data_IF_363027254434
#
_entry.id   IF_363027254434
#
_cell.length_a   1.000
_cell.length_b   1.000
_cell.length_c   1.000
_cell.angle_alpha   90.00
_cell.angle_beta   90.00
_cell.angle_gamma   90.00
#
_symmetry.space_group_name_H-M   'P 1'
#
loop_
_entity.id
_entity.type
_entity.pdbx_description
1 polymer ?
#
# COMPACT_ATOMS: atom_id res chain seq x y z
N UNK A 1 26.50 -31.73 -14.13
CA UNK A 1 26.27 -30.82 -13.05
C UNK A 1 26.59 -29.33 -13.40
N UNK A 2 28.10 -28.83 -14.52
CA UNK A 2 28.14 -27.81 -14.61
C UNK A 2 26.68 -26.66 -15.35
N UNK A 3 26.05 -27.47 -16.36
CA UNK A 3 24.86 -26.76 -16.92
C UNK A 3 23.83 -26.82 -15.73
N UNK A 4 23.81 -27.58 -15.01
CA UNK A 4 22.76 -27.41 -13.80
C UNK A 4 22.98 -26.24 -13.05
N UNK A 5 24.15 -25.80 -12.82
CA UNK A 5 24.35 -24.69 -11.62
C UNK A 5 24.11 -23.37 -12.24
N UNK A 6 24.53 -23.70 -13.78
CA UNK A 6 24.22 -22.61 -14.37
C UNK A 6 22.96 -21.81 -14.36
N UNK A 7 21.77 -23.16 -14.37
CA UNK A 7 20.56 -23.32 -14.31
C UNK A 7 20.15 -22.68 -13.30
N UNK A 8 20.52 -23.16 -12.36
CA UNK A 8 19.87 -22.82 -10.73
C UNK A 8 20.59 -21.25 -10.85
N UNK A 9 21.89 -20.39 -11.09
CA UNK A 9 22.04 -19.49 -10.73
C UNK A 9 21.42 -18.52 -12.17
N UNK A 10 20.96 -18.85 -13.11
CA UNK A 10 20.09 -18.30 -14.32
C UNK A 10 18.72 -17.80 -13.44
N UNK A 11 17.92 -19.31 -12.96
CA UNK A 11 16.80 -19.34 -12.33
C UNK A 11 16.88 -18.20 -11.04
N UNK A 12 18.22 -17.79 -9.97
CA UNK A 12 18.06 -17.29 -8.91
C UNK A 12 18.07 -15.79 -9.48
N UNK A 13 18.52 -15.73 -10.70
CA UNK A 13 18.67 -14.13 -11.08
C UNK A 13 17.84 -13.27 -12.10
N UNK A 14 16.96 -14.54 -12.57
CA UNK A 14 15.24 -14.48 -13.00
C UNK A 14 14.16 -14.64 -11.99
N UNK A 15 14.44 -15.54 -10.29
CA UNK A 15 13.92 -15.31 -9.54
C UNK A 15 14.07 -13.95 -8.58
N UNK A 16 14.86 -13.10 -8.88
CA UNK A 16 15.05 -11.22 -8.50
C UNK A 16 14.11 -10.37 -9.38
N UNK A 17 13.37 -11.16 -10.34
CA UNK A 17 12.40 -10.51 -10.79
C UNK A 17 11.63 -10.50 -10.08
N UNK A 18 11.30 -10.04 -8.59
CA UNK A 18 10.58 -9.68 -7.78
C UNK A 18 9.51 -8.46 -8.03
N UNK A 19 8.52 -8.56 -7.83
CA UNK A 19 7.45 -7.15 -8.51
C UNK A 19 7.54 -6.49 -6.97
N UNK A 20 8.26 -5.60 -7.14
CA UNK A 20 8.31 -4.60 -5.45
C UNK A 20 7.21 -3.88 -5.78
N UNK A 21 7.05 -3.34 -4.35
CA UNK A 21 5.79 -2.40 -4.45
C UNK A 21 6.52 -1.04 -3.97
N UNK A 22 5.66 -0.09 -4.28
CA UNK A 22 5.36 1.07 -3.86
C UNK A 22 4.21 2.22 -4.07
N UNK A 23 3.98 2.59 -2.82
CA UNK A 23 2.54 3.48 -2.42
C UNK A 23 2.63 4.31 -2.02
N UNK A 24 1.97 5.91 -2.06
CA UNK A 24 1.47 6.74 -1.61
C UNK A 24 1.14 6.75 0.04
N UNK A 25 1.67 6.83 0.83
CA UNK A 25 1.11 6.64 2.33
C UNK A 25 0.14 8.06 2.73
N UNK A 26 0.65 9.27 2.46
CA UNK A 26 -0.09 10.48 2.91
C UNK A 26 0.20 11.16 1.60
N UNK A 27 -1.00 12.16 0.97
CA UNK A 27 -2.18 11.58 1.24
C UNK A 27 -2.65 10.29 1.26
N UNK A 28 -3.73 10.26 2.06
CA UNK A 28 -4.50 8.63 1.84
C UNK A 28 -4.75 8.47 0.75
N UNK A 29 -3.94 6.86 0.10
CA UNK A 29 -4.40 6.44 -1.31
C UNK A 29 -5.12 6.15 -1.61
N UNK A 30 -6.30 5.95 -2.91
CA UNK A 30 -7.56 4.97 -3.14
C UNK A 30 -7.09 3.77 -3.01
N UNK A 31 -6.03 3.09 -2.57
CA UNK A 31 -5.55 1.35 -2.79
C UNK A 31 -3.96 1.84 -2.15
N UNK A 32 -4.19 0.78 -0.64
CA UNK A 32 -3.23 0.72 0.06
C UNK A 32 -2.25 -0.49 -0.31
N UNK A 33 -2.51 -0.77 -1.25
CA UNK A 33 -1.63 -1.84 -2.25
C UNK A 33 -1.88 -1.83 -3.56
N UNK A 34 -1.35 -0.67 -4.40
CA UNK A 34 -1.66 -0.19 -5.95
C UNK A 34 -0.98 -1.44 -6.32
N UNK A 35 -1.35 -1.18 -7.78
CA UNK A 35 -1.07 -1.74 -9.35
C UNK A 35 -0.21 -0.75 -10.45
N UNK A 36 0.76 -1.97 -10.78
CA UNK A 36 1.20 -1.23 -11.79
C UNK A 36 0.32 -1.03 -13.34
N UNK A 37 0.09 -2.25 -13.55
CA UNK A 37 -1.21 -2.04 -14.55
C UNK A 37 -2.65 -1.28 -14.71
N UNK A 38 -2.67 -0.67 -13.58
CA UNK A 38 -4.02 0.07 -13.11
C UNK A 38 -3.77 1.49 -12.70
N UNK A 39 -4.63 1.99 -13.37
CA UNK A 39 -4.26 3.83 -13.28
C UNK A 39 -4.79 3.93 -11.92
N UNK A 40 -3.81 4.90 -11.01
CA UNK A 40 -4.20 5.11 -9.84
C UNK A 40 -4.47 3.27 -8.82
N UNK A 41 -3.43 2.67 -9.28
CA UNK A 41 -3.44 1.44 -8.35
C UNK A 41 -4.23 0.66 -8.42
N UNK A 42 -5.59 0.81 -8.69
CA UNK A 42 -7.01 0.30 -9.01
C UNK A 42 -7.87 0.76 -8.07
N UNK A 43 -7.28 2.05 -7.13
CA UNK A 43 -8.06 2.41 -5.88
C UNK A 43 -9.27 2.90 -6.26
N UNK A 44 -10.73 3.08 -5.19
CA UNK A 44 -11.39 4.07 -5.52
C UNK A 44 -11.37 4.95 -5.07
N UNK A 45 -11.74 6.41 -6.14
CA UNK A 45 -11.94 7.28 -5.40
C UNK A 45 -12.59 8.07 -4.86
N UNK A 46 -11.65 8.32 -3.34
CA UNK A 46 -12.28 9.17 -2.68
C UNK A 46 -13.49 10.43 -3.12
N UNK A 47 -14.21 10.15 -2.09
CA UNK A 47 -15.50 11.09 -2.20
C UNK A 47 -15.38 12.33 -1.73
N UNK A 48 -14.31 12.66 -0.70
CA UNK A 48 -14.14 13.98 -0.22
C UNK A 48 -12.46 13.79 -0.18
N UNK A 49 -11.80 15.30 -0.22
CA UNK A 49 -10.52 15.31 -0.33
C UNK A 49 -9.81 14.71 1.03
N UNK A 50 -8.68 13.75 1.05
CA UNK A 50 -7.86 13.30 1.90
C UNK A 50 -6.64 14.65 2.71
N UNK A 51 -6.68 15.85 1.72
CA UNK A 51 -5.71 16.40 2.59
C UNK A 51 -6.12 18.17 1.63
N UNK A 52 -6.02 19.21 2.59
CA UNK A 52 -5.95 20.24 1.51
C UNK A 52 -4.82 20.84 1.68
N UNK A 53 -4.40 21.33 0.28
CA UNK A 53 -2.77 21.27 -0.03
C UNK A 53 -2.79 22.99 -0.31
N UNK A 54 -1.65 23.77 -0.26
CA UNK A 54 -1.43 25.06 -0.72
C UNK A 54 -0.95 25.50 -2.37
N UNK A 55 -1.87 25.71 -3.07
CA UNK A 55 -1.77 25.80 -4.53
C UNK A 55 -0.87 27.38 -4.96
N UNK A 56 0.15 27.48 -4.04
CA UNK A 56 1.44 28.23 -4.10
C UNK A 56 2.87 28.29 -4.78
N UNK A 57 3.37 28.28 -5.60
CA UNK A 57 4.74 28.12 -5.65
C UNK A 57 5.81 28.34 -5.28
N UNK A 58 5.55 29.30 -4.52
CA UNK A 58 6.98 29.35 -2.95
C UNK A 58 6.71 28.79 -1.98
N UNK A 59 5.56 28.09 -1.83
CA UNK A 59 5.18 26.50 -0.57
C UNK A 59 5.56 25.25 -1.06
N UNK A 60 6.06 24.83 -0.16
CA UNK A 60 5.81 23.08 -0.61
C UNK A 60 4.87 22.31 0.41
N UNK A 61 4.02 21.24 0.07
CA UNK A 61 3.25 20.00 0.59
C UNK A 61 3.87 19.57 0.52
N UNK A 62 3.82 18.18 1.71
CA UNK A 62 4.43 17.51 1.75
C UNK A 62 3.20 15.98 1.87
N UNK A 63 4.20 15.27 0.98
CA UNK A 63 3.41 13.60 0.57
C UNK A 63 5.03 12.45 1.16
N UNK A 64 4.30 11.33 1.57
CA UNK A 64 4.63 10.51 1.97
C UNK A 64 4.65 9.64 1.23
N UNK A 65 5.90 8.91 0.66
CA UNK A 65 5.95 7.47 0.03
C UNK A 65 6.27 6.57 0.52
N UNK A 66 6.22 4.98 0.40
CA UNK A 66 6.46 3.89 0.84
C UNK A 66 7.03 3.06 -0.50
N UNK A 67 8.40 2.42 -0.56
CA UNK A 67 8.83 1.40 -0.97
C UNK A 67 8.75 0.45 -0.12
N UNK A 68 8.16 -0.78 -0.53
CA UNK A 68 7.81 -2.12 0.85
C UNK A 68 8.57 -3.01 -0.04
N UNK A 69 8.90 -3.30 -1.14
CA UNK A 69 9.96 -3.91 -1.08
C UNK A 69 10.44 -3.70 -2.90
N UNK A 70 11.76 -4.06 -3.02
CA UNK A 70 11.87 -4.10 -4.37
C UNK A 70 11.79 -2.71 -5.37
N UNK A 71 11.64 -2.97 -6.29
CA UNK A 71 11.70 -2.24 -7.37
C UNK A 71 10.88 -0.96 -7.50
N UNK A 72 10.12 -0.65 -6.25
CA UNK A 72 9.97 0.81 -5.80
C UNK A 72 10.72 1.92 -6.34
N UNK A 73 12.35 1.65 -6.04
CA UNK A 73 13.00 2.64 -6.09
C UNK A 73 13.07 3.36 -7.76
N UNK A 74 13.29 4.48 -7.66
CA UNK A 74 13.77 5.69 -8.47
C UNK A 74 12.50 6.96 -8.19
N UNK A 75 13.02 7.96 -9.14
CA UNK A 75 12.26 9.30 -9.43
C UNK A 75 10.45 9.31 -9.41
N UNK A 76 10.01 9.68 -8.00
CA UNK A 76 8.56 9.43 -7.19
C UNK A 76 8.31 11.20 -8.29
N UNK A 77 7.21 10.76 -9.32
CA UNK A 77 6.76 12.30 -9.84
C UNK A 77 5.31 12.18 -9.38
N UNK A 78 4.79 13.32 -9.43
CA UNK A 78 3.46 13.80 -9.01
C UNK A 78 2.69 14.62 -9.92
N UNK A 79 1.15 14.35 -10.45
CA UNK A 79 0.99 14.68 -11.25
C UNK A 79 -0.45 15.09 -11.00
N UNK A 80 -1.59 16.53 -11.07
CA UNK A 80 -2.72 16.39 -10.74
C UNK A 80 -4.04 16.23 -12.19
N UNK A 81 -4.72 15.57 -11.40
CA UNK A 81 -5.90 16.00 -12.75
C UNK A 81 -7.16 16.80 -11.98
N UNK A 82 -7.55 18.02 -12.39
CA UNK A 82 -7.72 19.42 -11.50
C UNK A 82 -9.14 19.10 -12.14
N UNK A 83 -9.89 18.39 -13.27
CA UNK A 83 -11.18 17.65 -13.50
C UNK A 83 -11.47 17.00 -12.64
N UNK A 84 -10.88 16.13 -11.87
CA UNK A 84 -11.21 14.65 -11.09
C UNK A 84 -11.18 13.65 -11.35
N UNK A 85 -10.75 13.29 -12.68
CA UNK A 85 -10.81 12.48 -13.45
C UNK A 85 -9.27 11.50 -13.16
N UNK A 86 -9.31 10.00 -13.18
CA UNK A 86 -8.42 8.98 -13.10
C UNK A 86 -8.22 8.44 -14.23
N UNK A 87 -8.26 9.15 -15.40
CA UNK A 87 -7.49 8.51 -16.89
C UNK A 87 -6.03 9.00 -16.91
N UNK A 88 -5.44 8.36 -17.73
CA UNK A 88 -3.83 9.24 -18.05
C UNK A 88 -3.84 10.28 -18.51
N UNK A 89 -4.90 10.58 -19.62
CA UNK A 89 -5.18 11.84 -20.07
C UNK A 89 -5.91 13.30 -19.18
N UNK A 90 -6.59 12.78 -17.95
CA UNK A 90 -6.99 13.77 -17.26
C UNK A 90 -5.52 14.15 -16.18
N UNK A 91 -4.30 13.65 -16.21
CA UNK A 91 -3.38 13.92 -15.08
C UNK A 91 -2.33 15.24 -15.82
N UNK A 92 -3.07 15.87 -16.31
CA UNK A 92 -2.22 17.28 -17.52
C UNK A 92 -1.72 18.03 -16.74
N UNK A 93 -1.29 18.30 -14.99
CA UNK A 93 -0.73 19.17 -14.08
C UNK A 93 0.34 18.84 -13.59
N UNK A 94 1.71 18.61 -14.13
CA UNK A 94 2.88 18.39 -13.28
C UNK A 94 3.23 19.30 -12.35
N UNK A 95 3.60 18.45 -10.73
CA UNK A 95 3.64 18.94 -9.85
C UNK A 95 5.34 18.69 -9.43
N UNK A 96 6.41 20.07 -9.07
CA UNK A 96 7.86 19.99 -9.12
C UNK A 96 7.71 19.21 -7.30
N UNK A 97 8.86 18.42 -7.41
CA UNK A 97 8.97 17.94 -6.20
C UNK A 97 10.21 17.67 -5.97
N UNK A 98 10.58 17.01 -4.78
CA UNK A 98 11.87 16.58 -4.27
C UNK A 98 11.57 15.97 -2.98
N UNK A 99 12.87 14.96 -2.46
CA UNK A 99 13.03 14.40 -1.60
C UNK A 99 12.89 15.24 -0.40
N UNK A 100 12.81 15.17 0.96
CA UNK A 100 13.02 15.79 1.93
C UNK A 100 14.33 15.51 2.47
N UNK A 101 15.93 16.33 2.84
CA UNK A 101 16.70 16.30 3.28
C UNK A 101 17.78 16.22 2.04
N UNK A 102 17.25 16.81 0.88
CA UNK A 102 18.38 17.06 -0.16
C UNK A 102 19.01 15.81 -0.56
N UNK A 103 18.15 14.45 -0.75
CA UNK A 103 18.67 13.43 -0.93
C UNK A 103 18.05 13.13 -2.59
N UNK A 104 18.58 12.40 -3.50
CA UNK A 104 18.20 12.02 -4.45
C UNK A 104 17.04 10.93 -4.24
N UNK A 105 16.98 10.44 -5.48
CA UNK A 105 15.31 9.55 -5.59
C UNK A 105 15.75 8.31 -4.47
N UNK A 106 14.12 8.05 -4.14
CA UNK A 106 14.25 6.72 -3.15
C UNK A 106 15.24 5.45 -3.91
N UNK A 107 15.80 4.84 -3.23
CA UNK A 107 16.35 3.94 -3.74
C UNK A 107 16.37 2.52 -2.92
N UNK A 108 15.58 2.17 -1.92
CA UNK A 108 15.79 1.02 -1.24
C UNK A 108 14.44 0.89 -0.89
N UNK A 109 13.85 -0.04 0.19
CA UNK A 109 12.41 -0.33 0.54
C UNK A 109 13.20 0.93 2.12
N UNK A 110 11.89 1.58 2.04
CA UNK A 110 11.90 2.52 3.19
C UNK A 110 10.34 3.55 2.87
N UNK A 111 10.52 4.30 3.98
CA UNK A 111 9.24 5.12 4.09
C UNK A 111 10.50 6.25 3.93
N UNK A 112 9.65 7.52 2.54
CA UNK A 112 10.32 8.88 2.05
C UNK A 112 9.20 9.84 2.22
N UNK A 113 9.82 11.30 2.36
CA UNK A 113 9.22 12.32 2.66
C UNK A 113 9.58 13.33 1.20
N UNK A 114 8.32 13.54 0.54
CA UNK A 114 8.42 14.34 -0.28
C UNK A 114 7.75 15.68 -0.15
N UNK A 115 8.81 16.74 -0.71
CA UNK A 115 8.07 17.97 -0.30
C UNK A 115 7.95 18.18 -2.47
N UNK A 116 6.29 18.75 -2.48
CA UNK A 116 5.48 18.57 -3.57
C UNK A 116 4.86 20.16 -3.58
N UNK A 117 5.40 20.71 -5.09
CA UNK A 117 4.57 22.53 -4.95
C UNK A 117 3.60 22.21 -5.93
N UNK A 118 2.89 23.27 -5.44
CA UNK A 118 1.61 22.86 -6.57
C UNK A 118 1.84 24.76 -7.10
N UNK A 119 1.87 24.58 -8.91
CA UNK A 119 2.02 26.11 -9.02
C UNK A 119 1.03 26.83 -8.64
N UNK A 120 1.30 28.32 -8.84
CA UNK A 120 0.86 29.26 -8.49
C UNK A 120 -0.43 29.05 -9.28
N UNK A 121 -1.92 29.71 -8.95
CA UNK A 121 -3.06 29.71 -9.74
C UNK A 121 -3.97 28.27 -10.00
N UNK A 122 -3.11 27.11 -9.65
CA UNK A 122 -3.57 25.88 -10.01
C UNK A 122 -5.24 25.95 -9.17
N UNK A 123 -5.98 25.14 -9.32
CA UNK A 123 -7.43 25.33 -9.11
C UNK A 123 -7.87 23.73 -9.65
N UNK A 124 -8.86 23.36 -8.33
CA UNK A 124 -9.48 22.17 -8.70
C UNK A 124 -10.79 22.54 -8.21
N UNK A 125 -11.96 21.75 -9.33
CA UNK A 125 -13.54 21.97 -9.28
C UNK A 125 -13.82 21.02 -8.04
N UNK A 126 -13.86 21.96 -6.76
CA UNK A 126 -14.01 21.16 -5.24
C UNK A 126 -12.96 20.24 -4.86
N UNK A 127 -12.81 19.59 -5.59
CA UNK A 127 -11.17 18.56 -5.63
C UNK A 127 -10.56 17.78 -6.57
N UNK A 128 -9.10 17.64 -6.67
CA UNK A 128 -8.56 17.09 -7.27
C UNK A 128 -7.99 15.68 -7.26
N UNK A 129 -7.77 14.92 -8.37
CA UNK A 129 -7.21 14.10 -8.07
C UNK A 129 -5.45 13.85 -7.91
N UNK A 130 -4.87 13.85 -6.96
CA UNK A 130 -3.08 13.74 -7.14
C UNK A 130 -3.11 12.35 -7.49
N UNK A 131 -2.00 12.49 -8.69
CA UNK A 131 -1.25 10.51 -8.78
C UNK A 131 0.30 10.77 -8.41
N UNK A 132 0.75 9.87 -7.67
CA UNK A 132 2.44 9.69 -7.34
C UNK A 132 2.62 8.48 -7.94
N UNK A 133 3.72 8.81 -9.02
CA UNK A 133 3.81 7.86 -9.65
C UNK A 133 5.43 6.95 -9.85
N UNK A 134 6.49 6.10 -10.10
CA UNK A 134 7.14 6.00 -10.31
C UNK A 134 7.44 5.62 -11.66
N UNK A 135 8.20 6.70 -12.81
CA UNK A 135 8.60 6.01 -14.32
C UNK A 135 9.32 5.38 -14.58
N UNK A 136 10.42 4.67 -13.69
CA UNK A 136 11.22 3.70 -13.70
C UNK A 136 10.73 2.38 -13.26
N UNK A 137 9.33 2.52 -12.68
CA UNK A 137 9.09 1.04 -12.07
C UNK A 137 7.38 0.96 -11.84
N UNK A 138 6.87 1.44 -12.51
CA UNK A 138 5.62 1.41 -13.51
C UNK A 138 4.46 1.53 -11.85
N UNK A 139 5.15 2.59 -10.90
CA UNK A 139 3.94 2.36 -9.91
C UNK A 139 3.26 3.53 -9.97
N UNK A 140 1.48 3.35 -9.65
CA UNK A 140 1.01 4.50 -9.65
C UNK A 140 -0.12 4.06 -8.24
N UNK A 141 -0.18 5.57 -7.83
CA UNK A 141 -1.00 5.46 -6.59
C UNK A 141 -1.62 6.84 -6.46
N UNK A 142 -3.19 6.87 -6.05
CA UNK A 142 -4.02 8.27 -6.14
C UNK A 142 -4.39 8.84 -5.28
N UNK A 143 -4.85 9.45 -4.95
CA UNK A 143 -5.64 10.22 -3.56
C UNK A 143 -6.36 11.59 -4.26
N UNK A 144 -7.59 11.63 -3.50
CA UNK A 144 -8.60 12.92 -3.76
C UNK A 144 -7.72 14.30 -2.72
N UNK A 145 -7.49 14.79 -3.35
CA UNK A 145 -7.16 16.48 -2.44
C UNK A 145 -7.72 17.68 -2.70
N UNK A 146 -7.99 18.78 -2.37
CA UNK A 146 -8.28 19.82 -1.90
C UNK A 146 -6.80 20.69 -2.18
N UNK A 147 -7.25 21.61 -3.49
CA UNK A 147 -6.72 23.12 -3.27
C UNK A 147 -7.12 24.57 -2.42
N UNK A 148 -6.88 24.85 -1.48
CA UNK A 148 -7.23 26.49 -0.75
C UNK A 148 -6.57 26.91 -0.55
N UNK A 149 -6.08 28.19 -0.90
CA UNK A 149 -5.10 28.96 -0.56
C UNK A 149 -4.91 29.76 1.57
N UNK A 150 -6.07 29.21 2.19
CA UNK A 150 -6.43 29.29 3.42
C UNK A 150 -5.16 28.31 4.06
N UNK A 151 -4.81 27.29 3.42
CA UNK A 151 -3.75 25.73 3.40
C UNK A 151 -2.44 26.60 3.79
N UNK A 152 -2.30 27.61 3.08
CA UNK A 152 -0.52 28.10 2.91
C UNK A 152 0.29 28.68 3.65
N UNK A 153 -0.37 28.67 4.88
CA UNK A 153 0.12 28.73 6.22
C UNK A 153 -0.43 28.24 7.63
N UNK A 154 -0.76 27.08 7.25
CA UNK A 154 -1.22 25.87 8.44
C UNK A 154 -0.54 24.87 8.41
N UNK A 155 -0.27 23.69 9.08
CA UNK A 155 0.14 22.56 8.91
C UNK A 155 -0.92 21.72 8.15
N UNK A 156 -0.32 21.23 7.10
CA UNK A 156 -1.23 20.20 6.71
C UNK A 156 -1.76 19.08 7.32
N UNK A 157 -3.33 18.92 7.65
CA UNK A 157 -3.98 17.98 8.38
C UNK A 157 -4.80 16.98 7.55
N UNK A 158 -4.58 15.98 7.64
CA UNK A 158 -5.05 14.29 7.17
C UNK A 158 -6.59 14.68 7.11
N UNK A 159 -7.22 14.58 6.41
CA UNK A 159 -9.02 14.20 6.73
C UNK A 159 -8.73 12.96 7.66
N UNK A 160 -9.19 13.26 8.48
CA UNK A 160 -9.51 12.30 10.41
C UNK A 160 -9.93 10.83 9.13
N UNK A 161 -9.65 9.81 10.13
CA UNK A 161 -10.40 8.79 10.04
C UNK A 161 -11.52 8.52 10.80
N UNK A 162 -12.31 8.35 10.13
CA UNK A 162 -14.39 8.29 10.56
C UNK A 162 -14.84 7.26 11.21
N UNK A 163 -15.85 7.18 11.98
CA UNK A 163 -16.17 5.62 12.23
C UNK A 163 -17.82 5.76 11.43
N UNK A 164 -17.31 4.12 11.37
CA UNK A 164 -18.62 4.08 9.88
C UNK A 164 -19.54 2.81 10.78
N UNK A 165 -20.47 2.34 11.13
CA UNK A 165 -21.14 1.39 11.51
C UNK A 165 -21.59 0.13 10.70
N UNK A 166 -20.75 -0.65 10.29
CA UNK A 166 -21.31 -1.95 9.07
C UNK A 166 -22.41 -2.29 9.67
N UNK A 167 -23.45 -1.87 8.89
CA UNK A 167 -24.64 -2.86 8.99
C UNK A 167 -24.91 -4.04 8.29
N UNK A 168 -25.93 -5.20 8.48
CA UNK A 168 -25.75 -6.49 8.12
C UNK A 168 -26.65 -5.71 6.11
N UNK A 169 -27.54 -4.63 6.48
CA UNK A 169 -27.74 -3.67 5.15
C UNK A 169 -26.48 -3.01 3.94
N UNK A 170 -25.21 -3.28 4.92
CA UNK A 170 -24.69 -2.43 4.25
C UNK A 170 -23.35 -2.91 3.17
N UNK A 171 -24.02 -3.76 2.28
CA UNK A 171 -23.58 -4.85 0.98
C UNK A 171 -22.21 -5.18 1.60
N UNK A 172 -21.18 -5.25 2.54
CA UNK A 172 -20.14 -5.39 2.70
C UNK A 172 -20.36 -6.89 2.88
N UNK A 173 -19.68 -8.02 1.99
CA UNK A 173 -19.79 -9.37 1.68
C UNK A 173 -18.63 -10.24 1.53
N UNK A 174 -17.71 -9.65 1.60
CA UNK A 174 -16.32 -9.90 1.27
C UNK A 174 -15.42 -10.17 2.78
N UNK A 175 -15.77 -9.10 3.39
CA UNK A 175 -15.15 -8.22 4.96
C UNK A 175 -16.15 -8.77 5.97
N UNK A 176 -17.16 -9.74 5.79
CA UNK A 176 -18.52 -9.84 6.60
C UNK A 176 -18.08 -10.35 8.15
N UNK A 177 -16.30 -10.55 8.25
CA UNK A 177 -16.52 -10.28 9.91
C UNK A 177 -16.47 -9.50 10.29
N UNK A 178 -16.76 -7.79 9.85
CA UNK A 178 -16.85 -6.92 10.20
C UNK A 178 -18.02 -6.00 10.21
N UNK A 179 -19.25 -7.14 9.87
CA UNK A 179 -21.06 -6.73 10.25
C UNK A 179 -21.11 -6.78 11.70
N UNK A 180 -21.99 -5.59 11.74
CA UNK A 180 -22.40 -5.00 13.18
C UNK A 180 -21.12 -4.39 14.03
N UNK A 181 -20.23 -4.29 13.15
CA UNK A 181 -19.15 -3.16 14.41
C UNK A 181 -18.97 -1.95 13.65
N UNK A 182 -18.15 -1.12 14.36
CA UNK A 182 -17.52 0.37 13.70
C UNK A 182 -16.54 -0.17 13.34
N UNK A 183 -16.37 0.44 11.96
CA UNK A 183 -14.77 0.36 11.23
C UNK A 183 -14.46 2.37 11.60
N UNK A 184 -12.68 2.28 11.33
CA UNK A 184 -12.32 3.13 11.19
C UNK A 184 -12.01 3.40 10.03
N UNK A 185 -12.45 4.81 9.12
CA UNK A 185 -12.38 4.40 7.23
C UNK A 185 -11.97 5.97 6.67
N UNK A 186 -11.21 6.45 5.95
CA UNK A 186 -11.52 7.62 5.39
C UNK A 186 -12.56 7.98 5.12
N UNK A 187 -12.70 9.43 5.34
CA UNK A 187 -14.05 10.11 5.33
C UNK A 187 -14.47 9.86 4.02
N UNK A 188 -15.71 9.91 3.76
CA UNK A 188 -16.18 9.75 2.14
C UNK A 188 -15.60 8.50 1.43
N UNK A 189 -15.77 7.42 2.80
CA UNK A 189 -15.76 6.21 1.74
C UNK A 189 -17.03 5.38 1.68
N UNK A 190 -17.20 4.91 0.38
CA UNK A 190 -18.40 3.83 0.01
C UNK A 190 -18.61 2.56 0.13
N UNK A 191 -19.03 1.95 1.78
CA UNK A 191 -18.66 0.95 2.16
C UNK A 191 -18.79 -0.63 1.05
N UNK A 192 -19.64 -0.73 0.37
CA UNK A 192 -19.52 -1.77 -0.59
C UNK A 192 -18.71 -1.62 -1.63
N UNK A 193 -18.20 -0.37 -1.87
CA UNK A 193 -17.25 -0.38 -3.17
C UNK A 193 -15.85 -0.73 -2.37
N UNK A 194 -15.39 -0.52 -1.21
CA UNK A 194 -14.64 -0.73 -0.33
C UNK A 194 -14.14 -2.41 -0.27
N UNK A 195 -15.20 -2.82 0.03
CA UNK A 195 -15.48 -4.18 0.24
C UNK A 195 -14.85 -5.09 -1.13
N UNK A 196 -15.61 -4.21 -1.95
CA UNK A 196 -15.73 -5.18 -3.31
C UNK A 196 -13.71 -4.84 -3.91
N UNK A 197 -13.67 -3.96 -3.64
CA UNK A 197 -11.98 -3.53 -3.89
C UNK A 197 -10.62 -4.43 -3.00
N UNK A 198 -11.32 -4.40 -1.92
CA UNK A 198 -10.72 -5.34 -0.69
C UNK A 198 -10.52 -7.03 -1.08
N UNK A 199 -11.84 -7.28 -1.82
CA UNK A 199 -11.92 -8.57 -2.70
C UNK A 199 -11.09 -8.58 -3.94
N UNK A 200 -10.85 -7.74 -5.22
CA UNK A 200 -9.94 -7.64 -5.49
C UNK A 200 -8.79 -7.52 -5.76
N UNK A 201 -8.33 -7.15 -4.58
CA UNK A 201 -6.93 -7.36 -4.24
C UNK A 201 -6.44 -8.53 -3.47
N UNK A 202 -7.80 -9.16 -2.69
CA UNK A 202 -7.54 -10.30 -2.43
C UNK A 202 -7.54 -10.99 -3.40
N UNK A 203 -8.02 -11.85 -5.01
CA UNK A 203 -8.16 -12.09 -5.79
C UNK A 203 -6.76 -11.98 -6.66
N UNK A 204 -6.59 -11.13 -6.63
CA UNK A 204 -5.11 -10.64 -7.42
C UNK A 204 -4.15 -11.04 -6.56
N UNK A 205 -3.56 -11.05 -5.53
CA UNK A 205 -2.41 -11.39 -5.04
C UNK A 205 -2.65 -12.74 -4.79
N UNK A 206 -3.52 -13.40 -4.71
CA UNK A 206 -3.85 -14.98 -4.47
C UNK A 206 -3.72 -15.66 -6.02
N UNK A 207 -3.95 -14.65 -7.03
CA UNK A 207 -3.18 -15.28 -8.20
C UNK A 207 -2.00 -14.98 -8.55
N UNK A 208 -1.42 -14.27 -8.30
CA UNK A 208 0.35 -14.11 -8.02
C UNK A 208 1.32 -14.67 -6.87
N UNK A 209 2.05 -15.70 -7.74
CA UNK A 209 3.12 -16.38 -7.01
C UNK A 209 4.09 -15.80 -6.40
N UNK A 210 4.16 -14.52 -6.84
CA UNK A 210 5.37 -13.49 -6.27
C UNK A 210 4.81 -12.98 -5.21
N UNK A 211 3.52 -12.81 -4.86
CA UNK A 211 2.90 -12.28 -3.35
C UNK A 211 2.69 -13.42 -2.43
N UNK A 212 1.99 -13.98 -3.42
CA UNK A 212 1.65 -15.77 -1.97
C UNK A 212 2.11 -16.45 -3.01
N UNK A 213 3.15 -17.40 -2.56
CA UNK A 213 3.84 -18.35 -3.19
C UNK A 213 3.11 -19.51 -2.48
N UNK A 214 2.17 -19.68 -2.15
CA UNK A 214 1.07 -20.91 -2.24
C UNK A 214 -0.47 -20.62 -2.03
N UNK A 215 -0.93 -20.84 -3.05
CA UNK A 215 -2.29 -20.66 -3.19
C UNK A 215 -3.36 -21.75 -2.64
N UNK A 216 -3.71 -21.89 -1.07
CA UNK A 216 -4.16 -22.82 -0.54
C UNK A 216 -5.28 -22.34 -0.51
N UNK A 217 -6.44 -22.95 0.38
CA UNK A 217 -7.91 -22.82 0.63
C UNK A 217 -7.22 -22.02 2.12
N UNK A 218 -6.04 -22.93 2.69
CA UNK A 218 -5.95 -22.43 4.38
C UNK A 218 -5.71 -20.88 4.06
N UNK A 219 -4.19 -21.07 3.14
CA UNK A 219 -3.93 -19.82 2.86
C UNK A 219 -4.70 -18.45 2.83
N UNK A 220 -5.58 -18.96 1.71
CA UNK A 220 -6.64 -17.73 1.37
C UNK A 220 -7.58 -17.25 2.58
N UNK A 221 -7.78 -18.64 3.65
CA UNK A 221 -9.33 -18.15 4.69
C UNK A 221 -7.99 -17.34 5.84
N UNK A 222 -6.40 -17.16 5.48
CA UNK A 222 -5.52 -16.44 6.78
C UNK A 222 -5.40 -15.25 5.89
N UNK A 223 -5.60 -15.36 4.88
CA UNK A 223 -5.12 -13.72 3.98
C UNK A 223 -6.24 -12.82 4.11
N UNK A 224 -7.50 -13.62 3.68
CA UNK A 224 -8.36 -12.85 3.62
C UNK A 224 -8.89 -12.21 4.88
N UNK A 225 -8.21 -12.82 6.25
CA UNK A 225 -9.00 -12.37 7.44
C UNK A 225 -7.78 -11.12 7.81
N UNK A 226 -6.47 -11.07 7.51
CA UNK A 226 -5.60 -9.98 7.84
C UNK A 226 -5.83 -8.79 6.78
N UNK A 227 -6.24 -8.85 5.40
CA UNK A 227 -6.56 -7.79 4.60
C UNK A 227 -7.51 -7.56 4.88
N UNK A 228 -8.63 -8.27 5.67
CA UNK A 228 -10.01 -7.12 6.00
C UNK A 228 -10.15 -6.35 7.38
N UNK A 229 -8.68 -7.02 7.83
CA UNK A 229 -8.51 -6.11 9.14
C UNK A 229 -7.53 -5.04 9.11
N UNK A 230 -6.64 -4.96 8.18
CA UNK A 230 -6.32 -3.84 7.75
C UNK A 230 -6.70 -2.86 6.79
N UNK A 231 -8.01 -3.40 5.94
CA UNK A 231 -8.86 -2.66 5.22
C UNK A 231 -9.76 -1.69 5.80
N UNK A 232 -10.30 -2.96 7.13
CA UNK A 232 -11.49 -1.90 7.80
C UNK A 232 -11.01 -2.61 10.01
N UNK A 233 -10.08 -1.56 9.87
CA UNK A 233 -9.69 -1.42 11.18
C UNK A 233 -10.80 -0.77 12.23
N UNK A 234 -10.86 -1.67 13.29
CA UNK A 234 -12.36 -1.31 14.26
C UNK A 234 -12.15 0.09 15.44
N UNK A 235 -12.95 0.70 15.67
CA UNK A 235 -12.87 2.11 15.64
C UNK A 235 -13.06 1.47 17.41
N UNK A 236 -11.63 1.96 18.34
CA UNK A 236 -12.11 1.78 19.95
C UNK A 236 -12.73 1.62 20.08
N UNK A 237 -13.23 0.59 21.17
CA UNK A 237 -14.41 -0.16 21.99
C UNK A 237 -15.37 -0.60 21.28
N UNK A 238 -15.23 -0.49 20.00
CA UNK A 238 -16.53 -1.53 18.69
C UNK A 238 -17.07 -2.78 19.08
N UNK A 239 -16.47 -3.30 19.96
CA UNK A 239 -16.68 -4.83 20.60
C UNK A 239 -16.07 -5.22 21.86
N UNK A 240 -15.36 -4.18 22.41
CA UNK A 240 -14.71 -4.47 23.49
C UNK A 240 -13.40 -4.96 23.18
N UNK A 241 -12.58 -5.15 21.57
CA UNK A 241 -11.59 -5.69 20.91
C UNK A 241 -10.39 -4.31 20.84
N UNK A 242 -9.70 -4.46 20.56
CA UNK A 242 -8.28 -4.06 19.96
C UNK A 242 -8.72 -3.60 18.64
N UNK A 243 -8.48 -2.58 17.89
CA UNK A 243 -8.16 -1.82 16.74
C UNK A 243 -8.13 -3.14 15.80
N UNK A 244 -7.44 -3.76 15.80
CA UNK A 244 -7.15 -4.95 15.01
C UNK A 244 -7.25 -6.22 15.92
N UNK A 245 -8.01 -7.08 15.15
CA UNK A 245 -8.56 -8.13 15.53
C UNK A 245 -7.92 -9.08 15.16
N UNK A 246 -6.89 -9.27 13.52
CA UNK A 246 -5.88 -10.68 13.77
C UNK A 246 -4.54 -10.62 15.19
N UNK A 247 -4.58 -11.57 15.68
CA UNK A 247 -3.12 -11.75 16.28
C UNK A 247 -2.13 -11.82 15.48
N UNK A 248 -0.86 -11.43 16.17
CA UNK A 248 0.67 -11.72 15.86
C UNK A 248 0.86 -12.87 14.86
N UNK A 249 0.06 -14.03 16.04
CA UNK A 249 0.38 -15.70 15.89
C UNK A 249 -0.28 -15.90 14.28
N UNK A 250 -1.76 -15.33 14.28
CA UNK A 250 -2.83 -15.30 12.84
C UNK A 250 -1.79 -14.83 11.48
N UNK A 251 -0.96 -13.76 11.91
CA UNK A 251 -0.33 -12.89 11.31
C UNK A 251 0.75 -13.51 10.16
N UNK A 252 1.40 -14.33 11.55
CA UNK A 252 2.47 -15.06 11.21
C UNK A 252 2.28 -16.57 10.28
N UNK A 253 0.98 -17.17 10.96
CA UNK A 253 0.51 -18.37 10.26
C UNK A 253 0.34 -17.77 8.82
N UNK A 254 -0.16 -16.66 8.38
CA UNK A 254 -0.56 -15.85 7.18
C UNK A 254 0.73 -16.50 6.59
N UNK A 255 1.75 -15.72 7.11
CA UNK A 255 3.07 -15.22 6.21
C UNK A 255 3.61 -16.36 5.72
N UNK A 256 3.54 -17.60 7.05
CA UNK A 256 4.19 -18.86 6.90
C UNK A 256 3.41 -19.75 5.92
N UNK A 257 1.96 -20.08 6.00
CA UNK A 257 1.14 -20.97 5.33
C UNK A 257 0.95 -20.36 3.87
N UNK A 258 0.84 -18.88 3.73
CA UNK A 258 0.29 -18.54 2.24
C UNK A 258 2.12 -18.34 1.48
N UNK A 259 3.07 -18.76 2.29
CA UNK A 259 4.70 -18.72 1.83
C UNK A 259 4.60 -16.99 0.83
N UNK A 260 4.69 -16.20 1.75
CA UNK A 260 4.67 -14.77 1.34
C UNK A 260 5.99 -14.63 1.02
N UNK A 261 6.69 -14.37 -0.34
CA UNK A 261 7.77 -14.71 -0.83
C UNK A 261 8.50 -12.87 -0.69
N UNK A 262 7.69 -11.93 -0.92
CA UNK A 262 7.72 -10.94 -1.12
C UNK A 262 7.01 -10.24 -0.09
N UNK A 263 7.07 -8.69 0.24
CA UNK A 263 6.10 -7.78 0.93
C UNK A 263 5.27 -8.03 2.21
N UNK A 264 6.24 -8.88 3.50
CA UNK A 264 5.66 -9.39 4.56
C UNK A 264 5.41 -7.82 5.01
N UNK A 265 6.09 -6.56 5.03
CA UNK A 265 6.20 -5.22 5.05
C UNK A 265 4.76 -4.71 4.48
N UNK A 266 3.74 -5.15 3.94
CA UNK A 266 2.57 -4.75 3.55
C UNK A 266 1.10 -5.04 4.81
N UNK A 267 2.09 -6.14 5.35
CA UNK A 267 1.26 -7.08 6.75
C UNK A 267 2.06 -7.12 7.75
N UNK A 268 1.90 -5.94 8.42
CA UNK A 268 2.82 -5.24 9.29
C UNK A 268 2.60 -6.03 11.13
N UNK A 269 2.57 -7.17 11.20
CA UNK A 269 2.19 -8.19 11.89
C UNK A 269 2.73 -7.84 13.26
N UNK A 270 3.61 -6.90 13.46
CA UNK A 270 4.26 -5.82 14.64
C UNK A 270 2.65 -4.83 14.54
N UNK A 271 1.97 -4.54 14.48
CA UNK A 271 0.82 -3.98 14.55
C UNK A 271 -0.50 -4.44 15.83
N UNK A 272 -0.08 -5.87 15.56
CA UNK A 272 -0.89 -7.09 16.59
C UNK A 272 -0.19 -6.94 17.68
N UNK A 273 -1.24 -6.69 19.12
CA UNK A 273 -0.72 -7.31 20.62
C UNK A 273 -0.33 -8.74 20.11
N UNK A 274 1.05 -8.79 20.59
CA UNK A 274 1.87 -10.13 20.93
C UNK A 274 1.13 -10.14 22.62
N UNK A 275 0.02 -11.16 23.04
CA UNK A 275 -0.42 -11.56 23.46
C UNK A 275 0.35 -12.74 23.70
N UNK A 276 1.64 -13.38 24.51
CA UNK A 276 2.14 -14.42 24.26
C UNK A 276 3.01 -14.49 23.24
N UNK A 277 3.93 -14.72 23.03
CA UNK A 277 5.54 -15.43 22.70
C UNK A 277 6.81 -14.64 22.38
N UNK A 278 7.48 -14.66 23.29
CA UNK A 278 8.84 -14.21 23.25
C UNK A 278 9.59 -15.43 22.37
N UNK A 279 9.62 -14.90 21.09
CA UNK A 279 10.37 -15.42 20.18
C UNK A 279 10.99 -14.76 19.02
N UNK A 280 12.27 -14.86 18.70
CA UNK A 280 13.58 -14.46 17.67
C UNK A 280 12.77 -14.41 16.36
N UNK A 281 13.12 -13.01 15.78
CA UNK A 281 13.47 -13.16 14.43
C UNK A 281 13.95 -14.42 13.57
N UNK A 282 13.01 -15.33 12.90
CA UNK A 282 13.75 -16.44 12.25
C UNK A 282 14.01 -15.99 11.40
N UNK A 283 15.02 -15.10 10.73
CA UNK A 283 15.59 -15.40 9.04
C UNK A 283 15.99 -16.82 8.73
N UNK A 284 15.04 -17.25 8.31
CA UNK A 284 14.91 -18.65 7.60
C UNK A 284 16.24 -18.61 6.56
N UNK A 285 16.81 -19.65 6.85
CA UNK A 285 18.45 -19.51 6.66
C UNK A 285 18.55 -20.77 4.71
N UNK A 286 17.64 -19.98 4.38
CA UNK A 286 17.60 -20.54 3.14
C UNK A 286 18.65 -20.07 1.97
N UNK A 287 19.11 -18.76 2.01
CA UNK A 287 20.66 -18.26 1.15
C UNK A 287 21.67 -19.59 1.67
N UNK A 288 21.66 -19.63 2.73
CA UNK A 288 22.76 -20.60 3.87
C UNK A 288 22.36 -22.21 2.96
N UNK A 289 21.62 -22.41 3.13
CA UNK A 289 21.37 -23.85 2.70
C UNK A 289 21.19 -24.18 1.40
N UNK A 290 21.25 -22.69 0.70
CA UNK A 290 21.78 -22.76 -1.39
C UNK A 290 22.94 -22.43 -1.28
N UNK A 291 23.67 -22.11 -0.35
CA UNK A 291 25.63 -21.66 -0.58
C UNK A 291 26.11 -23.18 -0.15
N UNK A 292 25.28 -23.72 0.98
CA UNK A 292 25.78 -25.09 1.05
C UNK A 292 25.76 -25.84 -0.16
N UNK A 293 24.35 -26.13 -0.42
CA UNK A 293 24.52 -27.00 -1.34
C UNK A 293 25.18 -26.71 -2.57
N UNK A 294 25.26 -25.41 -3.14
CA UNK A 294 26.33 -25.28 -4.07
C UNK A 294 27.83 -25.35 -4.05
N UNK A 295 28.35 -25.22 -2.74
CA UNK A 295 29.51 -25.81 -2.73
C UNK A 295 29.37 -27.17 -2.50
N UNK A 296 28.74 -27.71 -2.05
CA UNK A 296 28.65 -29.26 -2.25
C UNK A 296 28.16 -30.35 -3.88
N UNK A 297 28.08 -29.27 -4.84
CA UNK A 297 27.79 -29.83 -5.57
C UNK A 297 29.12 -28.75 -6.53
N UNK A 298 29.65 -28.23 -6.09
CA UNK A 298 31.35 -27.80 -6.55
C UNK A 298 31.96 -28.41 -6.79
N UNK A 299 32.51 -29.54 -5.34
CA UNK A 299 33.15 -30.49 -4.90
C UNK A 299 32.43 -31.70 -5.47
#
# INVERSE_FOLDING_TARGET
MRVLILCILILSVLVNFINGHAVLVSPTPFSTNPSKTQQCGGGAKQTVAQITWCPRSDKSNRATWKIVVGDGAGAVTFKLATNGGTSAADFTTTLSSKMVGGGGDPKAVGTYYMDVVVPTGTTCNGTCVLQAYTQSSGWYSCSTIKLDTSACDSTPKETSLVEFTVKTDSNVKFCDQVLNKVVLLPAGTILQEYDLKTQGVFKNNMANPLVIGTNTSECGNLYEKVLCDVSFPLAPGSDGKPVYQVTYQQCQNFIKTCDVVSHVELYPCGVYDSENEGSKLIVVPTLLLISILSLVLMF
#
